data_IF_061588494453
#
_entry.id   IF_061588494453
#
_cell.length_a   1.000
_cell.length_b   1.000
_cell.length_c   1.000
_cell.angle_alpha   90.00
_cell.angle_beta   90.00
_cell.angle_gamma   90.00
#
_symmetry.space_group_name_H-M   'P 1'
#
loop_
_entity.id
_entity.type
_entity.pdbx_description
1 polymer ?
#
# COMPACT_ATOMS: atom_id res chain seq x y z
N UNK A 1 19.52 8.63 -7.10
CA UNK A 1 18.44 7.33 -7.17
C UNK A 1 19.12 6.23 -7.53
N UNK A 2 19.58 5.14 -7.08
CA UNK A 2 19.60 3.12 -7.25
C UNK A 2 18.27 3.26 -8.51
N UNK A 3 18.95 2.23 -9.54
CA UNK A 3 17.93 1.84 -10.34
C UNK A 3 17.46 0.61 -9.64
N UNK A 4 16.24 0.45 -9.61
CA UNK A 4 15.17 -0.23 -8.58
C UNK A 4 14.38 -1.28 -9.62
N UNK A 5 14.54 -2.85 -9.60
CA UNK A 5 13.55 -3.23 -10.51
C UNK A 5 12.02 -3.60 -9.87
N UNK A 6 10.67 -4.50 -10.63
CA UNK A 6 9.70 -4.03 -10.01
C UNK A 6 9.48 -4.68 -8.55
N UNK A 7 9.99 -6.16 -8.95
CA UNK A 7 10.50 -7.33 -7.77
C UNK A 7 10.70 -6.58 -6.51
N UNK A 8 12.26 -5.74 -6.95
CA UNK A 8 13.21 -5.59 -5.71
C UNK A 8 11.83 -4.18 -4.92
N UNK A 9 11.71 -3.46 -5.69
CA UNK A 9 10.81 -2.01 -4.94
C UNK A 9 9.66 -2.75 -4.36
N UNK A 10 8.52 -3.88 -4.75
CA UNK A 10 7.89 -4.51 -3.78
C UNK A 10 8.62 -5.33 -2.88
N UNK A 11 9.52 -6.00 -2.59
CA UNK A 11 9.67 -6.36 -1.55
C UNK A 11 10.62 -5.53 -0.94
N UNK A 12 11.90 -4.04 -1.28
CA UNK A 12 11.99 -2.95 -0.07
C UNK A 12 10.92 -2.26 0.40
N UNK A 13 9.68 -2.28 -0.31
CA UNK A 13 8.48 -1.46 0.35
C UNK A 13 8.07 -2.44 1.63
N UNK A 14 7.98 -4.42 1.41
CA UNK A 14 7.32 -4.77 2.64
C UNK A 14 8.12 -5.13 3.67
N UNK A 15 9.54 -5.55 3.13
CA UNK A 15 10.96 -5.01 3.85
C UNK A 15 11.07 -4.02 4.87
N UNK A 16 10.72 -2.87 4.82
CA UNK A 16 10.56 -1.56 4.95
C UNK A 16 9.64 -1.57 6.27
N UNK A 17 8.55 -2.42 6.04
CA UNK A 17 7.42 -2.10 7.24
C UNK A 17 7.40 -2.96 7.89
N UNK A 18 8.02 -4.40 7.44
CA UNK A 18 7.85 -5.91 8.39
C UNK A 18 9.60 -4.76 9.46
N UNK A 19 10.25 -3.97 8.90
CA UNK A 19 11.42 -3.44 9.81
C UNK A 19 10.41 -2.62 11.70
N UNK A 20 9.42 -2.11 10.75
CA UNK A 20 8.94 -1.00 11.99
C UNK A 20 7.54 -1.75 12.34
N UNK A 21 7.49 -3.42 12.21
CA UNK A 21 6.49 -3.93 13.36
C UNK A 21 5.72 -4.86 12.21
N UNK A 22 5.12 -4.29 11.52
CA UNK A 22 4.20 -4.84 10.67
C UNK A 22 4.16 -6.15 10.25
N UNK A 23 3.19 -7.14 10.28
CA UNK A 23 3.07 -8.01 9.73
C UNK A 23 2.48 -8.20 8.69
N UNK A 24 3.46 -8.61 7.60
CA UNK A 24 3.24 -9.11 5.96
C UNK A 24 2.15 -9.86 5.60
N UNK A 25 1.03 -9.42 4.91
CA UNK A 25 0.24 -10.33 4.38
C UNK A 25 0.49 -10.52 2.77
N UNK A 26 -0.26 -11.92 2.28
CA UNK A 26 -0.59 -12.18 1.16
C UNK A 26 -1.30 -11.03 0.10
N UNK A 27 -1.84 -11.27 -1.02
CA UNK A 27 -2.33 -10.13 -1.93
C UNK A 27 -3.85 -11.07 -1.23
N UNK A 28 -4.63 -10.90 -1.52
CA UNK A 28 -6.09 -11.27 -1.64
C UNK A 28 -6.18 -11.78 -2.71
N UNK A 29 -7.24 -12.88 -3.35
CA UNK A 29 -7.71 -13.10 -4.31
C UNK A 29 -8.55 -11.73 -4.97
N UNK A 30 -8.84 -11.49 -6.46
CA UNK A 30 -9.01 -10.48 -6.92
C UNK A 30 -10.55 -10.48 -6.55
N UNK A 31 -11.36 -11.77 -7.19
CA UNK A 31 -12.20 -12.28 -6.41
C UNK A 31 -12.85 -12.15 -4.84
N UNK A 32 -13.72 -11.32 -4.51
CA UNK A 32 -13.54 -11.21 -2.99
C UNK A 32 -14.79 -12.75 -2.36
N UNK A 33 -13.71 -13.17 -1.48
CA UNK A 33 -14.85 -14.38 -1.24
C UNK A 33 -15.66 -14.11 0.04
N UNK A 34 -15.47 -13.09 0.50
CA UNK A 34 -16.30 -12.64 2.03
C UNK A 34 -16.91 -10.94 2.16
N UNK A 35 -16.82 -10.73 0.57
CA UNK A 35 -17.57 -9.21 0.84
C UNK A 35 -18.20 -8.99 -0.64
N UNK A 36 -19.70 -9.42 -0.02
CA UNK A 36 -20.80 -9.22 -1.13
C UNK A 36 -21.09 -7.73 -2.28
N UNK A 37 -19.76 -6.77 -1.80
CA UNK A 37 -20.58 -5.48 -1.77
C UNK A 37 -19.47 -4.97 -3.11
N UNK A 38 -18.42 -6.24 -3.30
CA UNK A 38 -17.48 -5.63 -4.69
C UNK A 38 -17.61 -6.89 -5.59
N UNK A 39 -17.14 -6.93 -6.45
CA UNK A 39 -17.59 -7.71 -7.88
C UNK A 39 -15.85 -8.38 -7.72
N UNK A 40 -14.80 -6.77 -7.47
CA UNK A 40 -13.45 -6.75 -7.56
C UNK A 40 -12.80 -6.50 -6.32
N UNK A 41 -11.70 -6.78 -6.37
CA UNK A 41 -10.56 -6.06 -5.33
C UNK A 41 -10.03 -4.35 -6.00
N UNK A 42 -10.49 -3.82 -5.54
CA UNK A 42 -10.41 -2.45 -6.47
C UNK A 42 -9.27 -1.19 -5.47
N UNK A 43 -8.92 -2.02 -4.42
CA UNK A 43 -7.88 -0.96 -3.08
C UNK A 43 -7.16 -2.03 -2.18
N UNK A 44 -5.80 -2.09 -1.81
CA UNK A 44 -5.25 -2.50 -0.52
C UNK A 44 -5.84 -2.60 0.57
N UNK A 45 -6.89 -1.74 0.64
CA UNK A 45 -7.63 -1.70 1.91
C UNK A 45 -9.21 -2.45 1.93
N UNK A 46 -9.62 -2.98 1.08
CA UNK A 46 -10.47 -3.92 0.39
C UNK A 46 -10.59 -5.08 1.24
N UNK A 47 -9.41 -5.76 1.17
CA UNK A 47 -9.34 -7.28 1.92
C UNK A 47 -9.71 -6.71 3.40
N UNK A 48 -9.14 -5.72 3.98
CA UNK A 48 -9.01 -5.39 5.20
C UNK A 48 -9.89 -4.83 5.76
N UNK A 49 -11.07 -4.71 5.57
CA UNK A 49 -12.15 -3.26 6.49
C UNK A 49 -12.61 -4.87 7.50
N UNK A 50 -12.66 -5.79 7.60
CA UNK A 50 -12.79 -7.19 8.76
C UNK A 50 -11.84 -6.60 10.02
N UNK A 51 -10.26 -6.58 9.80
CA UNK A 51 -9.47 -6.30 10.78
C UNK A 51 -9.85 -3.90 11.67
N UNK A 52 -10.06 -3.51 10.62
CA UNK A 52 -10.55 -1.98 10.55
C UNK A 52 -11.47 -2.32 11.87
N UNK A 53 -12.66 -3.16 11.39
CA UNK A 53 -13.87 -3.35 12.68
C UNK A 53 -13.87 -3.79 13.08
N UNK A 54 -12.68 -4.53 13.84
CA UNK A 54 -12.25 -5.60 15.05
C UNK A 54 -13.12 -7.13 14.73
N UNK A 55 -13.66 -7.41 13.73
CA UNK A 55 -14.32 -8.84 13.65
C UNK A 55 -13.08 -9.49 13.02
N UNK A 56 -12.00 -9.06 12.76
CA UNK A 56 -10.69 -9.91 12.57
C UNK A 56 -9.35 -9.49 12.76
N UNK A 57 -8.57 -10.48 13.61
CA UNK A 57 -7.35 -10.52 14.41
C UNK A 57 -5.94 -10.45 13.50
N UNK A 58 -4.86 -10.12 13.34
CA UNK A 58 -3.54 -10.36 12.68
C UNK A 58 -3.66 -11.41 13.93
N UNK A 59 -2.82 -13.00 13.56
CA UNK A 59 -2.75 -14.20 14.05
C UNK A 59 -1.85 -13.96 15.19
N UNK A 60 -0.76 -13.19 14.79
CA UNK A 60 0.14 -12.70 15.68
C UNK A 60 -0.05 -11.73 16.99
N UNK A 61 -1.39 -11.08 16.72
CA UNK A 61 -1.69 -10.24 17.91
C UNK A 61 -0.94 -8.60 17.37
N UNK A 62 -0.36 -8.20 16.47
CA UNK A 62 -0.45 -7.37 15.88
C UNK A 62 -1.40 -6.07 15.49
N UNK A 63 -1.45 -4.92 15.36
CA UNK A 63 -2.27 -3.95 14.92
C UNK A 63 -1.62 -3.46 13.66
N UNK A 64 -0.60 -3.91 13.42
CA UNK A 64 -0.18 -3.00 11.53
C UNK A 64 0.05 -4.04 10.87
N UNK A 65 -0.22 -3.86 9.48
CA UNK A 65 0.00 -4.32 7.99
C UNK A 65 0.76 -3.79 7.29
N UNK A 66 1.26 -4.83 6.33
CA UNK A 66 1.80 -4.22 5.14
C UNK A 66 1.44 -5.50 4.20
N UNK A 67 1.16 -4.93 2.67
CA UNK A 67 0.54 -6.02 1.78
C UNK A 67 1.35 -5.19 0.44
N UNK A 68 1.28 -5.94 -0.57
CA UNK A 68 1.35 -5.60 -2.44
C UNK A 68 0.16 -6.49 -2.52
N UNK A 69 -1.21 -5.42 -2.52
CA UNK A 69 -2.52 -6.40 -3.10
C UNK A 69 -2.78 -6.03 -4.58
N UNK A 70 -2.95 -6.85 -5.47
CA UNK A 70 -3.31 -7.27 -6.48
C UNK A 70 -4.85 -6.20 -6.85
N UNK A 71 -4.94 -5.34 -7.60
CA UNK A 71 -6.01 -4.80 -7.94
C UNK A 71 -6.65 -4.33 -9.31
N UNK A 72 -8.11 -4.27 -9.58
CA UNK A 72 -8.74 -4.35 -10.44
C UNK A 72 -9.85 -3.39 -10.48
N UNK A 73 -9.62 -2.09 -11.23
CA UNK A 73 -10.46 -1.14 -11.73
C UNK A 73 -10.95 -1.05 -12.99
N UNK A 74 -12.04 -1.29 -13.18
CA UNK A 74 -12.76 -1.42 -14.45
C UNK A 74 -13.44 -0.18 -15.43
N UNK A 75 -13.90 0.94 -14.21
CA UNK A 75 -13.98 2.25 -15.00
C UNK A 75 -13.47 2.85 -15.45
N UNK A 76 -11.61 2.85 -15.23
CA UNK A 76 -10.35 3.26 -16.05
C UNK A 76 -10.36 2.51 -17.38
N UNK A 77 -11.16 1.85 -17.67
CA UNK A 77 -10.86 0.83 -18.82
C UNK A 77 -10.70 1.97 -20.02
N UNK A 78 -11.48 2.49 -20.08
CA UNK A 78 -11.60 3.94 -21.42
C UNK A 78 -10.25 4.66 -21.65
N UNK A 79 -9.59 4.88 -20.78
CA UNK A 79 -8.76 5.91 -20.48
C UNK A 79 -7.76 5.66 -20.74
N UNK A 80 -7.51 3.71 -20.53
CA UNK A 80 -6.33 2.99 -20.84
C UNK A 80 -5.54 3.09 -22.23
N UNK A 81 -4.07 3.05 -22.27
CA UNK A 81 -4.11 3.65 -24.00
C UNK A 81 -3.67 4.93 -24.70
N UNK A 82 -4.69 5.86 -23.55
CA UNK A 82 -5.43 7.07 -24.05
C UNK A 82 -4.67 8.00 -23.17
N UNK A 83 -4.18 8.21 -21.73
CA UNK A 83 -3.66 8.29 -20.71
C UNK A 83 -2.50 7.84 -20.31
N UNK A 84 -1.94 9.09 -20.08
CA UNK A 84 -0.30 8.17 -19.97
C UNK A 84 -0.18 7.25 -18.62
N UNK A 85 -1.14 7.52 -17.65
CA UNK A 85 -1.40 6.84 -15.79
C UNK A 85 -1.90 5.78 -15.59
N UNK A 86 -3.48 5.41 -16.91
CA UNK A 86 -4.08 4.42 -16.10
C UNK A 86 -4.19 3.10 -16.70
N UNK A 87 -4.21 2.59 -16.24
CA UNK A 87 -4.45 0.99 -16.18
C UNK A 87 -5.36 0.11 -15.49
N UNK A 88 -5.87 -0.68 -15.83
CA UNK A 88 -7.29 -1.51 -15.07
C UNK A 88 -6.43 -2.46 -14.05
N UNK A 89 -5.77 -2.51 -14.44
CA UNK A 89 -4.89 -4.05 -13.53
C UNK A 89 -3.37 -2.98 -12.92
N UNK A 90 -3.43 -3.14 -11.34
CA UNK A 90 -2.04 -2.89 -10.60
C UNK A 90 -2.04 -3.85 -9.71
N UNK A 91 -0.67 -3.07 -8.59
CA UNK A 91 -0.34 -3.41 -7.62
C UNK A 91 -0.28 -2.31 -6.67
N UNK A 92 -1.42 -2.24 -5.21
CA UNK A 92 -1.00 -1.26 -4.46
C UNK A 92 -0.13 -1.87 -3.00
N UNK A 93 0.81 -0.99 -3.34
CA UNK A 93 1.87 -1.18 -2.00
C UNK A 93 1.11 -0.65 -0.75
N UNK A 94 0.58 -1.45 0.33
CA UNK A 94 0.35 -0.33 1.27
C UNK A 94 0.84 -0.73 2.66
N UNK A 95 0.78 -0.05 3.18
CA UNK A 95 0.66 -0.20 4.89
C UNK A 95 -0.56 0.07 5.98
N UNK A 96 -0.81 -0.41 7.04
CA UNK A 96 -1.91 -0.25 7.52
C UNK A 96 -1.99 -0.53 9.15
N UNK A 97 -2.93 0.41 9.58
CA UNK A 97 -3.05 0.97 10.88
C UNK A 97 -3.76 0.56 11.68
N UNK A 98 -4.30 -0.70 12.45
CA UNK A 98 -5.49 -1.32 13.13
C UNK A 98 -5.30 -0.24 14.40
N UNK A 99 -6.02 1.16 14.26
CA UNK A 99 -5.83 1.94 15.55
C UNK A 99 -4.55 2.09 16.57
N UNK A 100 -3.42 1.63 15.95
CA UNK A 100 -2.14 1.43 16.57
C UNK A 100 -1.22 3.22 16.45
N UNK A 101 -0.64 3.25 15.32
CA UNK A 101 -0.24 4.67 14.69
C UNK A 101 -1.10 5.10 13.75
N UNK A 102 -0.32 6.60 13.70
CA UNK A 102 -1.71 7.38 12.81
C UNK A 102 -0.26 8.43 12.01
N UNK A 103 -0.43 9.64 11.90
CA UNK A 103 0.20 10.94 11.14
C UNK A 103 1.88 10.92 11.67
N UNK A 104 1.82 10.64 12.71
CA UNK A 104 3.36 11.40 14.01
C UNK A 104 4.31 10.28 12.98
N UNK A 105 4.00 9.03 13.36
CA UNK A 105 4.57 7.80 12.93
C UNK A 105 4.79 7.48 11.26
N UNK A 106 3.77 7.31 10.42
CA UNK A 106 3.56 7.08 9.56
C UNK A 106 4.58 8.41 8.50
N UNK A 107 4.15 9.51 8.63
CA UNK A 107 4.93 10.38 7.95
C UNK A 107 6.49 10.67 8.14
N UNK A 108 7.07 10.36 9.08
CA UNK A 108 8.74 10.25 9.20
C UNK A 108 9.39 8.83 8.03
N UNK A 109 8.45 7.66 8.53
CA UNK A 109 8.37 6.39 7.82
C UNK A 109 8.85 6.86 6.34
N UNK A 110 7.23 7.27 6.03
CA UNK A 110 7.09 7.49 4.69
C UNK A 110 8.71 8.65 4.35
N UNK A 111 8.74 9.31 4.81
CA UNK A 111 10.01 10.23 4.32
C UNK A 111 10.94 9.37 4.23
N UNK A 112 11.57 8.53 5.60
CA UNK A 112 12.74 7.70 5.68
C UNK A 112 13.05 6.74 4.30
N UNK A 113 11.50 5.71 4.00
CA UNK A 113 11.35 5.22 2.66
C UNK A 113 11.91 6.05 1.53
N UNK A 114 11.75 6.78 1.73
CA UNK A 114 11.51 7.27 -0.15
C UNK A 114 12.74 8.51 -0.19
N UNK A 115 13.96 8.33 1.14
CA UNK A 115 15.00 9.59 1.03
C UNK A 115 16.16 8.75 1.21
N UNK A 116 15.90 7.80 2.70
CA UNK A 116 17.30 7.43 2.49
C UNK A 116 18.00 6.19 1.49
N UNK A 117 19.25 6.74 1.74
CA UNK A 117 19.88 5.72 1.16
C UNK A 117 20.05 4.12 1.18
N UNK A 118 19.31 3.99 2.25
CA UNK A 118 19.11 1.90 2.27
C UNK A 118 18.18 2.01 1.72
N UNK A 119 16.89 2.91 0.99
CA UNK A 119 15.96 2.29 0.52
C UNK A 119 15.71 3.01 -0.86
N UNK A 120 15.39 3.71 -1.14
CA UNK A 120 14.92 4.67 -2.43
C UNK A 120 15.25 6.05 -2.86
N UNK A 121 16.56 6.77 -2.15
CA UNK A 121 17.15 7.40 -2.22
C UNK A 121 16.77 8.10 -3.23
N UNK A 122 15.44 8.70 -2.98
CA UNK A 122 15.07 9.54 -3.64
C UNK A 122 15.74 11.14 -3.68
N UNK A 123 15.66 11.62 -4.70
CA UNK A 123 16.79 13.20 -4.42
C UNK A 123 15.54 14.05 -3.64
N UNK A 124 15.88 14.79 -2.67
CA UNK A 124 14.58 15.89 -2.06
C UNK A 124 13.67 16.74 -2.82
N UNK A 125 14.67 17.40 -3.87
CA UNK A 125 14.51 18.05 -4.67
C UNK A 125 13.21 17.29 -5.76
N UNK A 126 13.03 16.36 -6.29
CA UNK A 126 12.64 15.67 -6.90
C UNK A 126 11.16 14.84 -6.46
N UNK A 127 10.66 15.58 -4.59
CA UNK A 127 9.90 15.06 -4.15
C UNK A 127 8.97 16.48 -3.98
N UNK A 128 7.60 16.36 -3.99
CA UNK A 128 6.51 17.45 -4.08
C UNK A 128 5.26 16.80 -2.61
N UNK A 129 5.31 17.68 -1.92
CA UNK A 129 4.69 17.59 -0.75
C UNK A 129 3.28 18.22 -0.84
N UNK A 130 2.42 18.20 -0.64
CA UNK A 130 1.15 18.73 -1.19
C UNK A 130 0.43 18.61 0.91
N UNK A 131 -0.04 19.52 1.44
CA UNK A 131 -0.85 19.89 2.52
C UNK A 131 -2.19 19.92 1.97
N UNK A 132 -2.67 20.11 3.26
CA UNK A 132 -4.35 20.48 3.65
C UNK A 132 -4.27 21.95 3.85
N UNK A 133 -4.86 22.90 3.55
CA UNK A 133 -4.89 24.31 3.77
C UNK A 133 -6.37 24.39 4.43
N UNK A 134 -6.72 25.20 5.12
CA UNK A 134 -8.65 25.32 5.53
C UNK A 134 -8.59 27.29 4.63
#
# INVERSE_FOLDING_TARGET
>A
MKWTGLNELREAFLEFFVSKGHTRLPSAPLVPQDEASLLLINSGMAPLKKYFTRQKFLPNGSFRATSCQKCIRTPDIERVGITARHGTFFEMLGNFSFQDYFKEEVIPWAWEFLTSDEWMAIPKDKLHISVYEE
#
